data_IF_977230326789
#
_entry.id   IF_977230326789
#
_cell.length_a   1.000
_cell.length_b   1.000
_cell.length_c   1.000
_cell.angle_alpha   90.00
_cell.angle_beta   90.00
_cell.angle_gamma   90.00
#
_symmetry.space_group_name_H-M   'P 1'
#
loop_
_entity.id
_entity.type
_entity.pdbx_description
1 polymer ?
#
# COMPACT_ATOMS: atom_id res chain seq x y z
N UNK A 1 9.75 0.88 24.70
CA UNK A 1 9.65 -0.59 23.75
C UNK A 1 8.44 -0.58 23.37
N UNK A 2 7.25 -1.19 24.13
CA UNK A 2 5.71 -1.87 23.35
C UNK A 2 5.12 -0.43 23.54
N UNK A 3 5.25 0.64 24.22
CA UNK A 3 4.28 2.18 24.26
C UNK A 3 4.88 2.74 23.24
N UNK A 4 6.16 2.65 22.66
CA UNK A 4 6.43 3.82 21.96
C UNK A 4 6.31 3.18 20.09
N UNK A 5 6.52 2.23 20.08
CA UNK A 5 5.91 1.53 18.73
C UNK A 5 4.22 1.85 18.61
N UNK A 6 3.43 1.66 19.83
CA UNK A 6 2.10 1.52 19.35
C UNK A 6 2.28 3.58 19.08
N UNK A 7 2.54 4.45 19.68
CA UNK A 7 2.63 5.36 19.29
C UNK A 7 3.36 6.19 18.16
N UNK A 8 4.07 5.07 17.65
CA UNK A 8 4.93 5.44 16.07
C UNK A 8 3.39 4.66 15.28
N UNK A 9 3.13 3.41 15.40
CA UNK A 9 1.61 3.38 14.76
C UNK A 9 0.82 4.30 14.50
N UNK A 10 0.54 4.45 15.85
CA UNK A 10 -0.94 5.93 15.70
C UNK A 10 -0.35 6.83 14.40
N UNK A 11 0.80 7.71 14.45
CA UNK A 11 1.17 8.52 13.41
C UNK A 11 1.28 8.18 12.30
N UNK A 12 1.89 6.54 11.90
CA UNK A 12 1.93 6.10 10.46
C UNK A 12 0.69 6.02 10.01
N UNK A 13 -0.52 5.66 10.74
CA UNK A 13 -2.07 5.52 10.39
C UNK A 13 -2.48 6.81 9.86
N UNK A 14 -2.03 8.15 10.77
CA UNK A 14 -2.37 9.30 10.25
C UNK A 14 -1.67 9.74 9.17
N UNK A 15 -0.40 9.41 8.79
CA UNK A 15 0.31 9.92 7.02
C UNK A 15 -0.10 8.72 6.59
N UNK A 16 -0.86 7.34 6.75
CA UNK A 16 -1.40 6.81 5.69
C UNK A 16 -2.87 7.14 5.10
N UNK A 17 -3.83 8.01 5.57
CA UNK A 17 -5.21 8.23 5.85
C UNK A 17 -4.51 9.73 5.20
N UNK A 18 -3.49 11.04 5.31
CA UNK A 18 -3.48 11.62 3.93
C UNK A 18 -2.93 11.18 2.83
N UNK A 19 -2.11 10.31 2.61
CA UNK A 19 -1.88 9.88 1.26
C UNK A 19 -3.38 8.77 0.83
N UNK A 20 -3.99 8.50 1.62
CA UNK A 20 -4.87 7.78 0.82
C UNK A 20 -6.16 8.88 1.02
N UNK A 21 -6.14 9.99 1.08
CA UNK A 21 -7.30 11.06 0.53
C UNK A 21 -6.82 11.65 -0.46
N UNK A 22 -5.36 12.03 -0.69
CA UNK A 22 -4.43 12.78 -1.68
C UNK A 22 -5.22 11.51 -3.26
N UNK A 23 -5.02 10.11 -2.42
CA UNK A 23 -5.10 9.14 -3.99
C UNK A 23 -6.39 9.12 -4.39
N UNK A 24 -7.46 9.70 -3.32
CA UNK A 24 -8.72 9.63 -3.60
C UNK A 24 -8.82 10.86 -4.57
N UNK A 25 -8.57 12.32 -3.76
CA UNK A 25 -9.23 13.44 -4.64
C UNK A 25 -8.26 13.40 -6.17
N UNK A 26 -7.08 12.48 -6.46
CA UNK A 26 -6.34 12.22 -7.59
C UNK A 26 -7.83 10.48 -8.46
N UNK A 27 -8.25 10.34 -7.97
CA UNK A 27 -9.09 9.31 -8.81
C UNK A 27 -9.97 10.13 -9.42
N UNK A 28 -10.86 11.06 -8.24
CA UNK A 28 -11.84 11.40 -8.59
C UNK A 28 -11.58 12.53 -10.04
N UNK A 29 -10.35 12.80 -10.36
CA UNK A 29 -9.91 13.64 -11.22
C UNK A 29 -9.70 13.09 -12.84
N UNK A 30 -10.21 11.50 -12.73
CA UNK A 30 -9.60 10.29 -13.72
C UNK A 30 -10.95 10.53 -14.55
N UNK A 31 -10.84 10.78 -15.66
CA UNK A 31 -11.70 10.76 -16.39
C UNK A 31 -11.26 9.22 -17.44
N UNK A 32 -12.77 9.04 -17.80
CA UNK A 32 -12.82 7.79 -19.18
C UNK A 32 -12.08 7.97 -20.24
N UNK A 33 -12.30 9.64 -20.86
CA UNK A 33 -11.48 10.33 -22.08
C UNK A 33 -10.21 10.08 -21.58
N UNK A 34 -9.65 10.60 -20.17
CA UNK A 34 -8.25 10.79 -20.50
C UNK A 34 -7.47 9.08 -20.30
N UNK A 35 -8.58 8.20 -20.48
CA UNK A 35 -7.61 6.82 -20.81
C UNK A 35 -7.04 6.35 -21.65
N UNK A 36 -8.24 6.76 -22.37
CA UNK A 36 -8.11 6.69 -24.38
C UNK A 36 -6.94 7.58 -25.00
N UNK A 37 -6.80 9.06 -24.20
CA UNK A 37 -6.18 9.88 -25.66
C UNK A 37 -4.35 9.96 -24.66
N UNK A 38 -4.17 10.07 -23.34
CA UNK A 38 -3.08 10.51 -22.60
C UNK A 38 -2.23 9.75 -22.08
N UNK A 39 -2.51 8.27 -22.39
CA UNK A 39 -1.60 6.85 -21.39
C UNK A 39 -1.46 6.95 -20.01
N UNK A 40 -2.88 6.51 -19.63
CA UNK A 40 -2.97 6.03 -17.78
C UNK A 40 -1.84 6.17 -17.32
N UNK A 41 -1.21 5.00 -17.70
CA UNK A 41 0.09 4.29 -16.98
C UNK A 41 0.50 5.45 -16.49
N UNK A 42 0.93 6.73 -18.05
CA UNK A 42 2.21 7.57 -17.08
C UNK A 42 1.24 8.68 -16.00
N UNK A 43 0.04 8.63 -16.61
CA UNK A 43 -0.26 9.80 -15.36
C UNK A 43 -0.56 8.67 -13.96
N UNK A 44 -1.11 7.82 -13.93
CA UNK A 44 -1.05 6.89 -11.97
C UNK A 44 0.41 6.91 -11.72
N UNK A 45 1.59 6.26 -12.72
CA UNK A 45 2.80 7.04 -12.65
C UNK A 45 3.33 7.76 -12.08
N UNK A 46 2.54 8.91 -12.44
CA UNK A 46 2.47 10.45 -11.61
C UNK A 46 1.99 10.39 -10.53
N UNK A 47 0.89 9.91 -10.05
CA UNK A 47 0.04 10.01 -8.85
C UNK A 47 0.78 9.20 -8.12
N UNK A 48 1.34 8.11 -8.40
CA UNK A 48 2.27 7.34 -7.62
C UNK A 48 3.24 7.72 -6.98
N UNK A 49 4.26 8.12 -8.02
CA UNK A 49 5.46 8.98 -7.19
C UNK A 49 5.04 10.12 -6.45
N UNK A 50 4.59 11.05 -6.77
CA UNK A 50 3.52 12.23 -5.29
C UNK A 50 3.37 11.20 -4.36
N UNK A 51 2.73 10.61 -4.49
CA UNK A 51 2.18 9.79 -2.92
C UNK A 51 3.36 9.06 -2.31
N UNK A 52 4.42 7.80 -3.28
CA UNK A 52 6.07 7.67 -2.73
C UNK A 52 6.51 8.87 -2.13
N UNK A 53 6.77 9.84 -2.58
CA UNK A 53 7.30 11.21 -1.92
C UNK A 53 7.02 12.03 -0.90
N UNK A 54 5.37 11.98 -0.98
CA UNK A 54 4.82 12.03 0.59
C UNK A 54 5.41 11.26 1.53
N UNK A 55 4.96 10.13 1.43
CA UNK A 55 5.09 9.25 2.11
C UNK A 55 6.80 9.50 2.90
N UNK A 56 7.82 9.17 2.06
CA UNK A 56 9.24 9.30 2.15
C UNK A 56 9.49 10.03 2.95
N UNK A 57 8.92 11.78 2.52
CA UNK A 57 8.84 12.84 3.18
C UNK A 57 8.42 12.61 5.07
N UNK A 58 7.22 12.35 4.99
CA UNK A 58 6.80 12.05 6.27
C UNK A 58 6.76 11.21 6.96
N UNK A 59 7.39 9.89 6.33
CA UNK A 59 7.84 8.72 7.41
C UNK A 59 9.13 9.18 7.43
N UNK A 60 10.05 9.69 6.87
CA UNK A 60 11.69 10.62 6.83
C UNK A 60 11.36 11.09 7.83
N UNK A 61 10.93 12.13 8.70
CA UNK A 61 10.72 13.18 9.61
C UNK A 61 10.40 12.66 10.83
N UNK A 62 9.51 11.19 10.78
CA UNK A 62 9.10 10.34 11.84
C UNK A 62 10.47 9.87 12.60
N UNK A 63 10.94 8.85 11.59
CA UNK A 63 12.36 8.04 12.04
C UNK A 63 13.27 8.48 10.99
N UNK A 64 14.50 9.56 10.99
CA UNK A 64 15.01 10.53 10.42
C UNK A 64 16.33 8.84 10.09
N UNK A 65 16.33 8.06 11.04
CA UNK A 65 17.14 7.15 10.89
C UNK A 65 17.28 5.82 10.20
N UNK A 66 15.67 5.72 9.62
CA UNK A 66 15.49 4.84 8.84
C UNK A 66 15.75 4.74 7.50
N UNK A 67 16.28 3.77 6.34
CA UNK A 67 16.20 4.09 5.31
C UNK A 67 14.76 3.37 4.55
N UNK A 68 14.53 3.72 3.50
CA UNK A 68 13.46 3.48 2.27
C UNK A 68 13.50 2.05 1.39
N UNK A 69 12.77 1.23 1.02
CA UNK A 69 12.32 0.19 0.34
C UNK A 69 11.09 0.88 -0.41
N UNK A 70 11.37 1.01 -1.48
CA UNK A 70 9.99 1.47 -2.34
C UNK A 70 10.03 1.03 -3.82
N UNK A 71 8.67 0.78 -4.30
CA UNK A 71 8.15 0.52 -5.61
C UNK A 71 8.98 0.97 -6.26
N UNK A 72 8.98 2.40 -6.85
CA UNK A 72 9.61 3.29 -7.29
C UNK A 72 10.29 3.72 -7.85
N UNK A 73 10.94 3.59 -6.72
CA UNK A 73 12.92 3.67 -6.81
C UNK A 73 13.02 5.21 -6.27
N UNK A 74 12.31 6.19 -6.25
CA UNK A 74 12.62 7.14 -5.71
C UNK A 74 13.79 7.76 -4.94
N UNK A 75 13.85 6.60 -4.23
CA UNK A 75 15.04 6.59 -2.88
C UNK A 75 16.32 5.56 -3.18
N UNK A 76 17.69 5.83 -3.35
CA UNK A 76 18.30 5.14 -3.22
C UNK A 76 18.21 3.75 -1.86
N UNK A 77 18.44 2.58 -1.80
CA UNK A 77 18.04 1.42 -0.73
C UNK A 77 19.66 1.82 0.12
N UNK A 78 19.42 1.99 0.92
CA UNK A 78 21.19 1.91 1.88
C UNK A 78 20.29 1.03 3.26
N UNK A 79 21.30 0.13 3.27
CA UNK A 79 21.19 -0.77 4.65
C UNK A 79 21.27 -0.10 5.95
N UNK A 80 20.00 0.40 6.53
CA UNK A 80 20.44 0.27 8.26
C UNK A 80 19.61 -0.32 9.07
N UNK A 81 19.56 -0.11 10.21
CA UNK A 81 18.92 -0.75 11.19
C UNK A 81 17.28 -0.80 10.68
N UNK A 82 16.55 0.30 10.77
CA UNK A 82 15.87 0.54 10.58
C UNK A 82 15.04 0.55 8.67
N UNK A 83 13.79 0.28 8.40
CA UNK A 83 13.35 0.11 6.79
C UNK A 83 12.56 0.25 6.78
N UNK A 84 11.61 1.68 6.71
CA UNK A 84 10.39 1.47 5.72
C UNK A 84 9.86 0.43 4.36
N UNK A 85 9.02 -0.06 4.16
CA UNK A 85 8.91 -0.75 3.27
C UNK A 85 7.25 -0.08 2.90
N UNK A 86 7.12 0.60 1.42
CA UNK A 86 5.81 1.32 1.32
C UNK A 86 5.78 0.86 -0.27
N UNK A 87 3.74 0.66 -0.21
CA UNK A 87 3.55 0.43 -1.55
C UNK A 87 2.16 1.97 -1.75
N UNK A 88 2.80 3.38 -2.22
CA UNK A 88 1.74 4.03 -2.14
C UNK A 88 0.33 3.79 -2.88
N UNK A 89 0.21 2.77 -3.05
CA UNK A 89 -0.93 2.48 -3.84
C UNK A 89 -1.02 0.94 -5.11
N UNK A 90 -1.13 0.27 -3.73
CA UNK A 90 -1.77 -1.00 -4.15
C UNK A 90 -3.01 -0.77 -4.65
N UNK A 91 -3.27 -2.13 -5.70
CA UNK A 91 -4.32 -2.23 -6.64
C UNK A 91 -4.39 -1.05 -7.80
N UNK A 92 -2.96 -0.63 -8.54
CA UNK A 92 -3.49 0.19 -9.35
C UNK A 92 -4.02 -0.21 -10.65
N UNK A 93 -4.41 -1.30 -11.07
CA UNK A 93 -5.50 -1.32 -11.98
C UNK A 93 -7.05 -1.12 -11.69
N UNK A 94 -7.25 -1.42 -10.27
CA UNK A 94 -8.68 -0.90 -9.68
C UNK A 94 -8.91 0.70 -9.80
N UNK A 95 -7.58 1.66 -9.05
CA UNK A 95 -7.27 2.80 -9.16
C UNK A 95 -7.95 3.37 -10.69
N UNK A 96 -6.99 2.94 -11.45
CA UNK A 96 -7.23 3.13 -13.12
C UNK A 96 -8.56 3.09 -13.65
N UNK A 97 -9.41 2.34 -13.21
CA UNK A 97 -10.69 2.05 -13.56
C UNK A 97 -11.68 2.74 -13.20
N UNK A 98 -10.75 4.05 -11.70
CA UNK A 98 -12.41 4.41 -10.56
C UNK A 98 -13.32 3.35 -9.58
N UNK A 99 -12.33 1.79 -9.73
CA UNK A 99 -12.88 0.95 -9.24
C UNK A 99 -12.38 0.37 -7.58
N UNK A 100 -12.74 -0.46 -6.98
CA UNK A 100 -12.38 -0.82 -5.59
C UNK A 100 -12.07 -2.16 -5.26
N UNK A 101 -11.17 -2.72 -4.58
CA UNK A 101 -10.49 -1.97 -3.40
C UNK A 101 -9.02 -1.21 -4.34
N UNK A 102 -8.54 -0.35 -3.18
CA UNK A 102 -6.88 0.46 -3.82
C UNK A 102 -6.05 0.65 -2.00
N UNK A 103 -5.20 0.52 -2.10
CA UNK A 103 -4.40 1.03 -0.90
C UNK A 103 -3.14 1.50 -0.17
N UNK A 104 -3.06 1.93 0.48
CA UNK A 104 -1.60 2.53 0.95
C UNK A 104 -1.29 1.76 2.19
N UNK A 105 0.01 0.65 1.46
CA UNK A 105 0.73 -0.12 2.38
C UNK A 105 2.25 0.79 2.80
N UNK A 106 2.09 0.41 4.13
CA UNK A 106 3.36 0.59 5.26
C UNK A 106 3.99 -0.68 6.05
N UNK A 107 5.03 -0.57 5.88
CA UNK A 107 6.21 -1.74 6.37
C UNK A 107 6.99 -0.99 7.57
N UNK A 108 7.23 -0.96 8.32
CA UNK A 108 8.57 -1.00 9.48
C UNK A 108 9.39 -2.26 9.72
N UNK A 109 10.62 -2.09 9.10
CA UNK A 109 11.36 -3.33 9.42
C UNK A 109 12.61 -2.98 10.27
N UNK A 110 12.77 -3.37 11.46
CA UNK A 110 14.39 -3.77 12.15
C UNK A 110 15.28 -4.91 11.68
N UNK A 111 16.12 -4.41 11.53
CA UNK A 111 16.94 -5.63 11.49
C UNK A 111 16.37 -6.60 10.02
N UNK A 112 16.01 -7.97 10.37
CA UNK A 112 15.57 -8.62 9.52
C UNK A 112 13.49 -8.72 9.91
N UNK A 113 13.56 -8.44 10.77
CA UNK A 113 11.91 -8.39 11.51
C UNK A 113 11.26 -7.25 10.99
N UNK A 114 9.75 -7.35 10.62
CA UNK A 114 8.70 -6.98 10.72
C UNK A 114 8.66 -6.15 11.95
N UNK A 115 8.16 -4.91 12.47
CA UNK A 115 7.82 -4.55 13.46
C UNK A 115 6.57 -3.59 13.80
N UNK A 116 6.28 -3.11 12.57
CA UNK A 116 5.04 -2.66 12.28
C UNK A 116 4.34 -2.88 10.87
N UNK A 117 3.21 -3.53 10.74
CA UNK A 117 2.73 -3.12 9.52
C UNK A 117 1.18 -1.79 9.16
N UNK A 118 0.85 -1.54 8.40
CA UNK A 118 -0.44 -0.84 7.88
C UNK A 118 -0.87 -0.97 6.81
N UNK A 119 -1.93 -1.62 6.13
CA UNK A 119 -2.63 -1.24 5.23
C UNK A 119 -4.09 -0.19 5.43
N UNK A 120 -3.96 0.53 4.36
CA UNK A 120 -5.28 1.71 4.62
C UNK A 120 -6.16 1.34 3.21
N UNK A 121 -7.47 0.83 3.29
CA UNK A 121 -7.97 1.40 2.30
C UNK A 121 -8.71 2.59 2.41
N UNK A 122 -8.88 3.92 1.66
CA UNK A 122 -9.44 5.31 1.63
C UNK A 122 -10.70 4.99 1.42
N UNK A 123 -11.39 3.58 0.46
CA UNK A 123 -12.56 4.13 -0.08
C UNK A 123 -13.61 3.29 1.15
N UNK A 124 -13.05 2.11 1.91
CA UNK A 124 -13.61 1.00 2.71
C UNK A 124 -13.58 2.31 3.82
N UNK A 125 -12.68 2.93 4.21
CA UNK A 125 -11.74 3.76 5.44
C UNK A 125 -11.89 2.61 6.37
N UNK A 126 -11.17 1.67 5.89
CA UNK A 126 -10.55 0.43 6.90
C UNK A 126 -9.01 0.22 7.14
N UNK A 127 -8.52 0.92 8.07
CA UNK A 127 -7.15 0.57 8.62
C UNK A 127 -6.64 -0.66 8.97
N UNK A 128 -5.93 -1.52 8.66
CA UNK A 128 -5.55 -2.71 9.59
C UNK A 128 -3.96 -2.67 9.96
N UNK A 129 -3.78 -2.47 11.40
CA UNK A 129 -2.50 -2.40 11.45
C UNK A 129 -2.10 -3.71 12.46
N UNK A 130 -0.55 -3.77 12.43
CA UNK A 130 -0.06 -4.59 13.36
C UNK A 130 1.39 -4.19 13.90
N UNK A 131 1.54 -4.32 15.18
CA UNK A 131 2.88 -3.47 15.77
C UNK A 131 3.62 -4.93 16.22
N UNK A 132 3.11 -6.52 16.24
CA UNK A 132 3.64 -7.38 16.21
C UNK A 132 3.01 -8.10 15.61
N UNK A 133 3.32 -9.86 16.47
CA UNK A 133 2.81 -11.35 16.46
C UNK A 133 1.45 -10.98 17.64
N UNK A 134 0.38 -11.71 16.83
CA UNK A 134 -1.20 -11.78 17.38
C UNK A 134 -1.43 -10.44 17.85
N UNK A 135 -1.24 -9.34 16.94
CA UNK A 135 -1.91 -7.89 17.38
C UNK A 135 -2.27 -7.08 16.28
N UNK A 136 -2.94 -8.40 15.50
CA UNK A 136 -3.47 -7.20 14.36
C UNK A 136 -4.76 -6.76 14.82
N UNK A 137 -5.09 -5.80 14.28
CA UNK A 137 -6.31 -5.20 14.25
C UNK A 137 -6.78 -4.65 13.20
N UNK A 138 -8.33 -4.32 12.90
CA UNK A 138 -8.85 -3.71 11.73
C UNK A 138 -9.48 -2.71 12.44
N UNK A 139 -9.70 -1.10 12.29
CA UNK A 139 -10.35 -0.05 12.64
C UNK A 139 -9.71 -0.18 14.12
N UNK A 140 -9.00 -0.65 15.07
CA UNK A 140 -8.32 -0.29 16.51
C UNK A 140 -9.49 -1.95 17.17
N UNK A 141 -10.13 -2.75 16.31
CA UNK A 141 -10.63 -3.79 17.23
C UNK A 141 -9.81 -5.04 16.61
N UNK A 142 -9.62 -6.19 17.18
CA UNK A 142 -8.87 -7.17 17.26
C UNK A 142 -9.18 -7.71 16.01
N UNK A 143 -8.82 -8.63 15.26
CA UNK A 143 -8.99 -9.33 13.92
C UNK A 143 -8.24 -10.80 13.87
N UNK A 144 -8.82 -11.54 13.63
CA UNK A 144 -8.11 -13.14 13.39
C UNK A 144 -8.45 -13.56 11.95
N UNK A 145 -7.41 -14.84 11.58
CA UNK A 145 -8.34 -15.18 9.97
C UNK A 145 -9.38 -16.29 10.78
N UNK A 146 -9.91 -16.73 9.36
CA UNK A 146 -10.73 -17.51 9.50
C UNK A 146 -10.15 -19.01 10.34
N UNK A 147 -11.17 -20.31 11.40
CA UNK A 147 -10.77 -21.29 11.63
C UNK A 147 -11.26 -22.03 10.96
N UNK A 148 -11.81 -21.94 9.66
CA UNK A 148 -12.94 -23.04 9.09
C UNK A 148 -11.77 -24.19 8.55
N UNK A 149 -11.58 -25.19 9.01
CA UNK A 149 -10.68 -26.16 8.87
C UNK A 149 -10.65 -26.89 7.18
N UNK A 150 -11.38 -26.36 6.43
CA UNK A 150 -11.25 -27.21 4.98
C UNK A 150 -12.35 -25.93 4.36
N UNK A 151 -12.05 -26.26 2.79
CA UNK A 151 -12.81 -25.32 1.66
C UNK A 151 -13.82 -25.66 1.33
N UNK A 152 -14.76 -26.44 1.80
CA UNK A 152 -16.01 -26.88 2.23
C UNK A 152 -17.02 -25.81 2.75
N UNK A 153 -17.36 -24.39 1.96
CA UNK A 153 -17.90 -23.51 2.58
C UNK A 153 -17.40 -22.14 2.66
N UNK A 154 -16.02 -22.78 2.00
CA UNK A 154 -14.58 -21.93 2.13
C UNK A 154 -14.83 -20.70 0.81
N UNK A 155 -14.24 -19.28 1.23
CA UNK A 155 -14.15 -18.45 -0.10
C UNK A 155 -13.08 -18.20 -0.33
N UNK A 156 -12.11 -18.50 -1.26
CA UNK A 156 -10.69 -17.77 -1.89
C UNK A 156 -10.92 -16.51 -2.43
N UNK A 157 -9.95 -15.91 -2.65
CA UNK A 157 -9.86 -14.63 -3.07
C UNK A 157 -8.31 -15.40 -4.14
N UNK A 158 -8.48 -15.01 -5.40
CA UNK A 158 -7.05 -15.51 -5.75
C UNK A 158 -7.00 -14.24 -7.42
N UNK A 159 -5.96 -13.53 -7.49
CA UNK A 159 -5.97 -12.94 -9.30
C UNK A 159 -5.16 -13.89 -9.69
N UNK A 160 -5.09 -13.64 -11.37
CA UNK A 160 -4.17 -13.99 -12.30
C UNK A 160 -4.29 -13.36 -13.62
N UNK A 161 -3.08 -13.15 -14.02
CA UNK A 161 -2.10 -12.09 -14.76
C UNK A 161 -1.96 -12.85 -16.14
N UNK A 162 -3.29 -12.47 -17.16
CA UNK A 162 -3.28 -13.18 -18.56
C UNK A 162 -1.88 -12.41 -19.40
N UNK A 163 -0.88 -13.08 -19.82
CA UNK A 163 -0.08 -12.44 -20.84
C UNK A 163 -0.78 -13.36 -21.97
N UNK A 164 -1.58 -12.34 -22.60
CA UNK A 164 -1.35 -12.97 -24.13
C UNK A 164 -0.29 -12.92 -24.76
N UNK A 165 0.54 -13.86 -25.00
CA UNK A 165 0.86 -14.35 -26.24
C UNK A 165 0.76 -13.89 -27.36
N UNK A 166 1.52 -12.29 -27.74
CA UNK A 166 1.37 -12.21 -28.98
C UNK A 166 1.07 -13.22 -29.94
N UNK A 167 0.60 -13.50 -31.16
CA UNK A 167 0.46 -14.54 -31.98
C UNK A 167 1.90 -13.85 -33.02
N UNK A 168 2.77 -14.52 -32.63
CA UNK A 168 3.91 -14.38 -33.72
C UNK A 168 3.55 -14.73 -35.22
N UNK A 169 3.12 -13.33 -36.05
CA UNK A 169 2.75 -13.31 -37.43
C UNK A 169 4.35 -13.72 -37.93
N UNK A 170 4.50 -15.20 -37.99
CA UNK A 170 4.83 -15.88 -39.30
C UNK A 170 4.34 -16.18 -40.58
N UNK A 171 4.37 -15.57 -41.86
CA UNK A 171 3.91 -15.80 -43.13
C UNK A 171 3.96 -15.11 -43.89
#
# INVERSE_FOLDING_TARGET
MSNDIEVLCGKVAQIAVSTGEFLKIQQAKLHRSDIEFKGVRNYVTHIDKEAEQQLVKELGALLPEASFLTEEGTVEYQKERYTWIIDPLDGTTNYIHGDKPFSVSIGLKEDDKIILGIVYDPVAEEMFSATGKDTAQLNGKPISVSKHPSLNNGYIGFAYRTVLMKKANKY
#
